data_IF_236335519999
#
_entry.id   IF_236335519999
#
_cell.length_a   1.000
_cell.length_b   1.000
_cell.length_c   1.000
_cell.angle_alpha   90.00
_cell.angle_beta   90.00
_cell.angle_gamma   90.00
#
_symmetry.space_group_name_H-M   'P 1'
#
loop_
_entity.id
_entity.type
_entity.pdbx_description
1 polymer ?
#
# COMPACT_ATOMS: atom_id res chain seq x y z
N UNK A 1 1.24 17.98 -14.19
CA UNK A 1 2.04 16.83 -13.17
C UNK A 1 2.31 17.12 -11.88
N UNK A 2 2.07 15.63 -11.21
CA UNK A 2 1.89 15.55 -9.77
C UNK A 2 2.91 16.56 -8.72
N UNK A 3 4.12 16.97 -9.69
CA UNK A 3 4.83 18.27 -9.38
C UNK A 3 4.04 19.71 -8.78
N UNK A 4 3.47 19.70 -9.70
CA UNK A 4 2.50 20.89 -9.99
C UNK A 4 1.62 21.24 -8.67
N UNK A 5 1.28 20.01 -8.40
CA UNK A 5 -0.04 19.49 -7.27
C UNK A 5 0.53 19.44 -6.18
N UNK A 6 1.98 20.33 -5.94
CA UNK A 6 2.85 19.94 -4.63
C UNK A 6 3.37 19.19 -4.00
N UNK A 7 3.33 17.94 -4.78
CA UNK A 7 3.59 16.64 -4.11
C UNK A 7 4.77 16.00 -4.89
N UNK A 8 5.65 16.25 -4.18
CA UNK A 8 7.18 15.71 -4.25
C UNK A 8 7.54 14.29 -4.03
N UNK A 9 7.52 13.64 -5.26
CA UNK A 9 7.43 12.07 -5.57
C UNK A 9 8.67 11.39 -5.13
N UNK A 10 8.24 10.57 -3.56
CA UNK A 10 9.59 9.53 -3.28
C UNK A 10 9.85 8.49 -4.48
N UNK A 11 11.27 8.57 -4.70
CA UNK A 11 11.85 7.32 -5.29
C UNK A 11 12.38 6.43 -4.31
N UNK A 12 12.10 4.86 -4.73
CA UNK A 12 12.13 3.93 -4.29
C UNK A 12 13.64 4.01 -3.99
N UNK A 13 13.93 4.01 -2.41
CA UNK A 13 15.25 3.93 -1.79
C UNK A 13 15.53 5.36 -1.63
N UNK A 14 15.12 6.33 -1.88
CA UNK A 14 15.35 7.67 -1.27
C UNK A 14 14.62 8.19 -0.54
N UNK A 15 13.91 7.30 0.66
CA UNK A 15 12.90 7.84 1.75
C UNK A 15 13.25 8.82 2.51
N UNK A 16 12.93 9.89 2.81
CA UNK A 16 13.11 11.00 3.89
C UNK A 16 13.73 9.84 5.36
N UNK A 17 14.15 10.75 5.97
CA UNK A 17 14.49 9.99 7.62
C UNK A 17 13.41 9.87 8.36
N UNK A 18 13.46 8.45 8.96
CA UNK A 18 12.61 7.93 9.59
C UNK A 18 11.39 9.12 10.90
N UNK A 19 12.37 10.08 11.17
CA UNK A 19 12.22 11.19 12.09
C UNK A 19 11.96 12.61 11.73
N UNK A 20 12.04 12.57 10.35
CA UNK A 20 11.81 13.57 9.36
C UNK A 20 10.61 14.42 9.59
N UNK A 21 9.91 16.14 9.15
CA UNK A 21 8.82 16.44 9.61
C UNK A 21 9.23 17.41 8.83
N UNK A 22 8.13 17.26 7.37
CA UNK A 22 7.75 18.26 6.26
C UNK A 22 7.52 19.74 6.39
N UNK A 23 8.38 20.63 6.20
CA UNK A 23 8.33 22.09 6.45
C UNK A 23 7.16 22.79 5.57
N UNK A 24 6.18 22.40 6.40
CA UNK A 24 4.80 23.27 6.19
C UNK A 24 4.89 24.62 5.17
N UNK A 25 5.78 25.20 5.15
CA UNK A 25 6.04 26.46 4.22
C UNK A 25 6.57 26.11 3.06
N UNK A 26 7.38 24.68 2.75
CA UNK A 26 7.80 24.26 1.39
C UNK A 26 7.43 25.09 0.27
N UNK A 27 5.60 24.58 0.37
CA UNK A 27 5.18 24.82 -1.08
C UNK A 27 5.15 23.22 -1.92
N UNK A 28 5.63 22.26 -1.04
CA UNK A 28 5.37 21.14 -1.34
C UNK A 28 5.52 20.07 -0.63
N UNK A 29 5.26 18.73 -0.07
CA UNK A 29 5.15 17.83 0.62
C UNK A 29 5.41 16.39 -0.30
N UNK A 30 6.25 15.05 0.77
CA UNK A 30 6.65 14.17 0.22
C UNK A 30 5.32 13.48 0.09
N UNK A 31 5.42 12.44 -0.87
CA UNK A 31 4.53 11.60 -1.59
C UNK A 31 5.13 10.34 -1.77
N UNK A 32 4.38 9.55 -1.50
CA UNK A 32 4.45 7.71 -2.03
C UNK A 32 2.76 7.87 -3.07
N UNK A 33 3.65 6.76 -4.01
CA UNK A 33 2.59 6.67 -5.22
C UNK A 33 2.80 5.17 -5.19
N UNK A 34 1.49 4.70 -4.89
CA UNK A 34 0.89 3.57 -5.08
C UNK A 34 0.51 2.91 -6.32
N UNK A 35 0.61 2.33 -7.60
CA UNK A 35 -0.26 2.07 -8.81
C UNK A 35 -1.55 1.74 -8.59
N UNK A 36 -2.53 1.82 -9.01
CA UNK A 36 -3.86 1.40 -9.23
C UNK A 36 -3.98 0.97 -10.58
N UNK A 37 -5.58 0.45 -10.96
CA UNK A 37 -5.87 0.09 -12.34
C UNK A 37 -5.38 1.16 -13.70
N UNK A 38 -5.51 1.70 -13.39
CA UNK A 38 -5.21 2.74 -14.39
C UNK A 38 -3.88 2.54 -14.74
N UNK A 39 -3.39 2.74 -14.19
CA UNK A 39 -1.73 2.78 -14.25
C UNK A 39 -1.28 1.58 -15.01
N UNK A 40 -2.32 0.62 -14.96
CA UNK A 40 -2.15 -0.95 -15.78
C UNK A 40 -2.54 -0.90 -17.35
N UNK A 41 -3.26 -0.02 -17.64
CA UNK A 41 -3.90 0.48 -18.85
C UNK A 41 -3.06 0.84 -20.25
N UNK A 42 -2.91 -0.01 -21.39
CA UNK A 42 -2.62 0.59 -22.68
C UNK A 42 -3.39 1.49 -23.52
N UNK A 43 -3.16 1.50 -24.64
CA UNK A 43 -3.86 1.89 -25.64
C UNK A 43 -5.38 1.09 -25.64
N UNK A 44 -6.40 2.37 -26.25
CA UNK A 44 -7.58 2.28 -25.64
C UNK A 44 -8.32 1.34 -24.67
N UNK A 45 -7.49 1.56 -23.68
CA UNK A 45 -7.91 1.28 -21.94
C UNK A 45 -8.26 -0.32 -22.30
N UNK A 46 -6.95 -0.99 -23.15
CA UNK A 46 -7.27 -2.17 -22.94
C UNK A 46 -5.55 -2.33 -21.69
N UNK A 47 -6.10 -3.60 -20.76
CA UNK A 47 -5.74 -3.91 -19.37
C UNK A 47 -4.15 -4.42 -19.99
N UNK A 48 -2.95 -3.85 -19.58
CA UNK A 48 -1.78 -4.77 -19.51
C UNK A 48 -1.24 -4.99 -18.20
N UNK A 49 0.45 -4.69 -18.42
CA UNK A 49 1.16 -4.49 -17.07
C UNK A 49 1.50 -3.03 -16.82
N UNK A 50 2.46 -3.36 -15.76
CA UNK A 50 2.70 -1.58 -15.14
C UNK A 50 4.02 -1.12 -16.06
N UNK A 51 4.50 -1.64 -17.06
CA UNK A 51 5.74 -1.49 -17.51
C UNK A 51 6.25 -0.17 -17.77
N UNK A 52 5.16 1.02 -18.12
CA UNK A 52 4.82 2.22 -18.49
C UNK A 52 5.40 3.03 -16.76
N UNK A 53 4.60 2.31 -15.98
CA UNK A 53 4.41 2.44 -14.21
C UNK A 53 6.00 2.95 -13.90
N UNK A 54 6.45 1.24 -13.92
CA UNK A 54 7.70 1.22 -13.40
C UNK A 54 8.94 1.92 -14.43
N UNK A 55 8.64 2.39 -15.60
CA UNK A 55 9.39 3.09 -16.62
C UNK A 55 10.01 4.67 -15.49
N UNK A 56 8.36 4.89 -15.55
CA UNK A 56 8.57 6.57 -14.95
C UNK A 56 8.86 6.78 -13.05
N UNK A 57 8.37 5.18 -12.72
CA UNK A 57 8.27 5.53 -11.19
C UNK A 57 9.07 4.78 -10.45
N UNK A 58 9.79 3.75 -11.18
CA UNK A 58 10.53 2.20 -10.38
C UNK A 58 9.75 1.23 -9.85
N UNK A 59 9.74 0.48 -8.83
CA UNK A 59 9.63 -0.67 -8.42
C UNK A 59 8.03 -0.01 -7.81
N UNK A 60 6.50 -0.62 -8.00
CA UNK A 60 5.43 -0.26 -7.36
C UNK A 60 5.20 -0.51 -6.41
N UNK A 61 6.19 -1.19 -5.57
CA UNK A 61 5.77 -1.57 -4.35
C UNK A 61 6.82 -1.57 -3.25
N UNK A 62 7.09 -1.29 -1.57
CA UNK A 62 7.87 -0.95 -0.80
C UNK A 62 7.43 -0.84 0.31
N UNK A 63 8.65 -0.75 1.36
CA UNK A 63 8.44 -0.16 2.52
C UNK A 63 9.49 0.75 2.93
N UNK A 64 9.05 1.16 4.23
CA UNK A 64 9.66 2.43 4.62
C UNK A 64 9.38 2.41 6.39
N UNK A 65 9.82 3.01 7.35
CA UNK A 65 9.43 3.36 8.68
C UNK A 65 9.21 4.80 8.42
N UNK A 66 8.79 5.55 9.50
CA UNK A 66 7.97 7.06 9.63
C UNK A 66 7.32 6.76 10.77
N UNK A 67 8.33 7.38 11.63
CA UNK A 67 7.79 8.00 13.13
C UNK A 67 7.08 6.82 14.15
N UNK A 68 7.96 5.72 13.76
CA UNK A 68 7.28 4.40 14.60
C UNK A 68 6.35 4.01 14.12
N UNK A 69 5.93 4.13 12.31
CA UNK A 69 5.31 3.18 11.87
C UNK A 69 5.85 2.96 10.74
N UNK A 70 5.87 1.42 10.72
CA UNK A 70 5.98 0.73 9.49
C UNK A 70 4.95 0.67 8.54
N UNK A 71 5.21 1.65 6.73
CA UNK A 71 4.82 1.38 5.49
C UNK A 71 4.87 0.56 5.28
N UNK A 72 3.69 -0.77 4.24
CA UNK A 72 4.16 -1.48 3.43
C UNK A 72 3.02 -0.92 2.02
N UNK A 73 4.00 -0.54 1.27
CA UNK A 73 3.16 -0.51 0.28
C UNK A 73 3.10 -1.60 -1.11
N UNK A 74 1.87 -1.77 -1.56
CA UNK A 74 1.40 -3.11 -2.32
C UNK A 74 0.73 -2.78 -3.80
N UNK A 75 1.20 -3.07 -4.82
CA UNK A 75 1.08 -3.13 -6.11
C UNK A 75 -0.38 -4.07 -6.19
N UNK A 76 -1.82 -3.28 -6.50
CA UNK A 76 -2.62 -4.29 -6.87
C UNK A 76 -3.11 -4.25 -8.22
N UNK A 77 -2.96 -3.22 -9.16
CA UNK A 77 -2.88 -2.65 -10.53
C UNK A 77 -3.95 -3.76 -11.33
N UNK A 78 -3.83 -4.91 -11.36
CA UNK A 78 -4.11 -5.85 -11.97
C UNK A 78 -5.66 -6.66 -11.54
N UNK A 79 -5.90 -6.21 -10.42
CA UNK A 79 -6.97 -6.45 -9.03
C UNK A 79 -6.53 -7.68 -8.47
N UNK A 80 -5.28 -7.70 -8.68
CA UNK A 80 -4.33 -9.11 -7.99
C UNK A 80 -3.26 -8.20 -7.29
N UNK A 81 -3.01 -8.67 -6.00
CA UNK A 81 -1.19 -8.93 -5.75
C UNK A 81 0.30 -9.81 -6.14
N UNK A 82 -0.75 -10.80 -6.28
CA UNK A 82 0.33 -11.85 -6.92
C UNK A 82 0.45 -11.81 -8.53
N UNK A 83 -0.55 -11.15 -9.13
CA UNK A 83 -0.77 -10.79 -10.55
C UNK A 83 -0.06 -9.79 -11.09
N UNK A 84 -0.02 -8.68 -10.08
CA UNK A 84 0.31 -7.77 -9.98
C UNK A 84 2.31 -7.23 -10.06
N UNK A 85 2.17 -8.09 -8.97
CA UNK A 85 4.18 -8.29 -8.53
C UNK A 85 3.97 -9.02 -7.51
N UNK A 86 4.66 -10.37 -8.07
CA UNK A 86 4.76 -11.61 -7.65
C UNK A 86 5.72 -11.42 -5.82
N UNK A 87 6.58 -10.64 -6.22
CA UNK A 87 7.97 -10.52 -5.36
C UNK A 87 7.36 -9.90 -4.27
N UNK A 88 6.58 -9.07 -3.89
CA UNK A 88 5.67 -8.20 -3.09
C UNK A 88 5.16 -9.07 -1.72
N UNK A 89 4.52 -9.64 -2.14
CA UNK A 89 3.93 -10.86 -1.44
C UNK A 89 5.22 -11.57 -0.12
N UNK A 90 6.51 -11.99 -0.22
CA UNK A 90 7.64 -12.14 0.44
C UNK A 90 7.78 -11.15 1.27
N UNK A 91 7.89 -9.84 0.79
CA UNK A 91 8.23 -8.48 1.25
C UNK A 91 7.36 -8.43 2.52
N UNK A 92 6.39 -8.28 1.76
CA UNK A 92 5.58 -8.14 3.22
C UNK A 92 5.46 -9.19 4.37
N UNK A 93 5.64 -9.82 3.89
CA UNK A 93 5.76 -11.10 5.32
C UNK A 93 7.26 -11.06 5.55
N UNK A 94 8.03 -10.81 5.15
CA UNK A 94 9.50 -10.27 5.57
C UNK A 94 9.10 -8.87 6.88
N UNK A 95 8.35 -7.95 5.87
CA UNK A 95 8.79 -6.59 6.50
C UNK A 95 7.45 -6.53 8.39
N UNK A 96 6.36 -7.64 8.13
CA UNK A 96 5.97 -7.95 9.11
C UNK A 96 6.83 -8.64 10.41
N UNK A 97 7.60 -9.82 10.15
CA UNK A 97 8.62 -10.64 11.00
C UNK A 97 9.52 -9.53 11.49
N UNK A 98 10.03 -8.72 10.57
CA UNK A 98 11.01 -7.54 11.12
C UNK A 98 10.48 -6.50 11.79
N UNK A 99 9.09 -5.52 11.73
CA UNK A 99 8.38 -5.08 12.54
C UNK A 99 7.88 -5.67 13.98
N UNK A 100 7.92 -7.36 13.85
CA UNK A 100 7.55 -8.06 15.36
C UNK A 100 8.82 -7.62 16.20
N UNK A 101 10.00 -7.59 15.74
CA UNK A 101 11.37 -7.71 16.70
C UNK A 101 11.77 -6.81 16.80
N UNK A 102 11.45 -5.40 15.97
CA UNK A 102 11.37 -3.94 16.09
C UNK A 102 11.05 -3.40 17.34
N UNK A 103 11.82 -2.23 18.62
CA UNK A 103 10.83 -2.15 19.33
C UNK A 103 10.40 -0.24 18.83
N UNK A 104 11.20 -0.18 17.99
CA UNK A 104 11.08 1.34 17.24
C UNK A 104 9.61 1.26 16.40
N UNK A 105 9.04 0.20 15.92
CA UNK A 105 8.29 0.15 15.64
C UNK A 105 6.71 -0.34 16.28
N UNK A 106 5.78 0.98 16.58
CA UNK A 106 4.80 0.48 16.96
C UNK A 106 3.30 0.00 16.30
N UNK A 107 3.48 0.64 15.03
CA UNK A 107 2.42 0.35 13.85
C UNK A 107 3.03 0.08 13.04
N UNK A 108 1.74 -0.84 12.23
CA UNK A 108 1.82 -1.24 10.46
C UNK A 108 0.82 -0.57 9.49
N UNK A 109 1.06 0.07 8.74
CA UNK A 109 -0.09 0.64 7.91
C UNK A 109 0.23 0.00 6.32
N UNK A 110 -0.87 -1.12 5.49
CA UNK A 110 -1.18 -1.38 3.94
C UNK A 110 -1.72 -0.93 3.62
N UNK A 111 -1.02 -0.34 2.28
CA UNK A 111 -1.55 0.26 1.48
C UNK A 111 -1.46 -0.63 -0.13
N UNK A 112 -2.86 -0.46 -0.73
CA UNK A 112 -3.02 -1.15 -1.44
C UNK A 112 -4.24 -0.42 -2.74
N UNK A 113 -4.22 -0.31 -4.19
CA UNK A 113 -5.77 0.51 -4.64
C UNK A 113 -6.42 -0.24 -4.27
N UNK A 114 -6.57 -1.31 -4.57
CA UNK A 114 -7.82 -2.53 -4.54
C UNK A 114 -7.89 -2.62 -3.24
N UNK A 115 -8.86 -2.09 -2.14
CA UNK A 115 -8.98 -2.80 -1.05
C UNK A 115 -9.51 -4.47 -0.47
N UNK A 116 -9.15 -5.00 -0.35
CA UNK A 116 -9.72 -6.12 1.03
C UNK A 116 -10.89 -6.55 0.80
N UNK A 117 -11.32 -5.40 0.96
CA UNK A 117 -13.41 -5.17 0.92
C UNK A 117 -13.48 -4.26 0.38
N UNK A 118 -14.25 -4.44 -0.57
CA UNK A 118 -15.06 -2.86 -1.41
C UNK A 118 -16.72 -2.91 -0.13
N UNK A 119 -16.80 -1.89 0.18
CA UNK A 119 -18.49 -1.61 0.54
C UNK A 119 -19.55 -1.67 0.00
N UNK A 120 -19.33 -1.58 -1.40
CA UNK A 120 -20.48 -1.20 -2.03
C UNK A 120 -21.02 -2.52 -2.28
N UNK A 121 -22.12 -3.17 -2.69
CA UNK A 121 -23.18 -4.33 -3.13
C UNK A 121 -22.88 -4.78 -4.31
N UNK A 122 -21.98 -4.50 -5.03
CA UNK A 122 -21.14 -5.02 -6.48
C UNK A 122 -20.11 -5.60 -5.83
N UNK A 123 -19.17 -5.16 -4.68
CA UNK A 123 -18.11 -5.61 -4.78
C UNK A 123 -17.15 -5.92 -5.80
N UNK A 124 -16.97 -4.11 -6.73
CA UNK A 124 -16.43 -4.74 -7.80
C UNK A 124 -14.75 -3.90 -7.94
N UNK A 125 -14.60 -3.18 -7.03
CA UNK A 125 -13.34 -2.00 -6.63
C UNK A 125 -12.23 -3.31 -5.88
N UNK A 126 -12.69 -4.16 -5.60
CA UNK A 126 -11.73 -4.91 -4.23
C UNK A 126 -11.06 -6.07 -5.13
N UNK A 127 -9.69 -6.78 -4.15
CA UNK A 127 -8.62 -7.73 -4.86
C UNK A 127 -9.61 -9.01 -5.59
N UNK A 128 -9.90 -9.65 -6.46
CA UNK A 128 -11.00 -10.40 -6.96
C UNK A 128 -10.20 -11.40 -6.77
N UNK A 129 -9.18 -11.73 -6.12
CA UNK A 129 -8.54 -13.21 -5.55
C UNK A 129 -8.82 -12.82 -4.51
N UNK A 130 -10.10 -13.59 -3.59
CA UNK A 130 -10.72 -14.11 -2.30
C UNK A 130 -9.41 -14.49 -1.48
N UNK A 131 -8.26 -15.75 -2.06
CA UNK A 131 -7.32 -15.82 -1.35
C UNK A 131 -6.24 -14.95 -0.90
N UNK A 132 -5.77 -13.82 -1.68
CA UNK A 132 -5.23 -13.10 -1.50
C UNK A 132 -5.63 -11.92 -0.25
N UNK A 133 -7.01 -11.23 -0.36
CA UNK A 133 -7.39 -10.64 0.48
C UNK A 133 -7.66 -11.19 2.14
N UNK A 134 -8.32 -12.54 2.17
CA UNK A 134 -7.68 -13.51 3.19
C UNK A 134 -6.34 -13.26 4.17
N UNK A 135 -5.71 -13.63 3.03
CA UNK A 135 -4.00 -13.73 3.47
C UNK A 135 -3.49 -12.34 4.20
N UNK A 136 -3.94 -10.99 3.29
CA UNK A 136 -3.68 -10.27 4.23
C UNK A 136 -4.21 -9.57 5.16
N UNK A 137 -5.42 -9.77 5.41
CA UNK A 137 -6.32 -10.16 6.89
C UNK A 137 -5.94 -10.74 7.48
N UNK A 138 -5.75 -12.24 7.59
CA UNK A 138 -4.89 -12.79 8.61
C UNK A 138 -3.30 -12.65 9.10
N UNK A 139 -2.77 -12.05 7.89
CA UNK A 139 -1.18 -11.72 8.23
C UNK A 139 -1.39 -10.49 9.16
N UNK A 140 -2.74 -9.81 8.98
CA UNK A 140 -2.55 -8.17 9.83
C UNK A 140 -3.21 -8.34 11.47
N UNK A 141 -4.08 -9.38 11.40
CA UNK A 141 -4.56 -10.27 12.36
C UNK A 141 -3.66 -11.12 13.14
N UNK A 142 -2.94 -11.95 12.54
CA UNK A 142 -1.72 -12.54 13.45
C UNK A 142 -0.83 -11.70 14.14
N UNK A 143 -0.43 -10.88 12.62
CA UNK A 143 0.58 -9.71 13.55
C UNK A 143 0.39 -9.08 14.97
N UNK A 144 -1.22 -8.10 14.97
CA UNK A 144 -1.52 -7.51 15.61
C UNK A 144 -1.79 -8.72 17.32
N UNK A 145 -2.31 -10.03 17.10
CA UNK A 145 -2.55 -10.68 17.75
C UNK A 145 -1.17 -11.30 18.80
N UNK A 146 -0.09 -11.40 17.83
CA UNK A 146 1.26 -11.88 18.04
C UNK A 146 2.41 -10.49 19.22
N UNK A 147 1.63 -9.67 18.89
CA UNK A 147 2.89 -8.36 19.35
C UNK A 147 1.99 -7.07 20.05
N UNK A 148 0.69 -7.13 19.92
CA UNK A 148 -0.43 -5.94 20.73
C UNK A 148 -0.22 -4.77 19.95
N UNK A 149 0.83 -4.46 18.62
CA UNK A 149 0.89 -3.22 17.68
C UNK A 149 -0.51 -3.09 16.86
N UNK A 150 -0.16 -1.81 16.94
CA UNK A 150 -1.01 -1.27 15.84
C UNK A 150 -1.16 -2.08 14.48
N UNK A 151 -2.25 -2.42 13.64
CA UNK A 151 -2.13 -2.96 12.49
C UNK A 151 -3.37 -2.27 11.73
N UNK A 152 -3.13 -1.72 10.07
CA UNK A 152 -4.50 -1.15 9.41
C UNK A 152 -4.12 -1.53 8.31
N UNK A 153 -5.42 -1.59 7.25
CA UNK A 153 -5.12 -1.89 5.77
C UNK A 153 -5.90 -0.31 5.33
N UNK A 154 -5.39 0.19 4.00
CA UNK A 154 -5.55 1.27 3.56
C UNK A 154 -6.16 1.20 2.29
N UNK A 155 -7.41 1.17 1.63
CA UNK A 155 -7.67 0.74 0.24
C UNK A 155 -8.01 1.83 -0.59
N UNK A 156 -8.15 1.81 -1.76
CA UNK A 156 -9.00 2.81 -2.66
C UNK A 156 -9.79 2.35 -3.54
N UNK A 157 -10.07 3.01 -5.03
CA UNK A 157 -10.65 2.52 -6.21
C UNK A 157 -12.39 2.52 -5.94
N UNK A 158 -12.70 1.86 -4.43
CA UNK A 158 -14.03 1.97 -4.91
C UNK A 158 -15.09 3.10 -5.23
N UNK A 159 -14.23 4.21 -4.74
CA UNK A 159 -14.93 6.12 -4.45
C UNK A 159 -15.81 5.78 -3.23
N UNK A 160 -15.54 5.13 -2.66
CA UNK A 160 -16.40 5.39 -0.81
C UNK A 160 -16.07 5.54 -0.04
N UNK A 161 -15.71 6.24 0.89
CA UNK A 161 -15.00 6.57 2.24
C UNK A 161 -15.69 5.78 3.31
N UNK A 162 -14.94 4.51 3.96
CA UNK A 162 -15.26 3.86 4.63
C UNK A 162 -14.49 2.76 5.77
N UNK A 163 -14.90 2.89 6.60
CA UNK A 163 -14.24 2.93 8.11
C UNK A 163 -14.87 1.49 8.46
N UNK A 164 -14.05 -0.19 8.74
CA UNK A 164 -14.90 -0.94 9.19
C UNK A 164 -13.34 -1.78 10.44
N UNK A 165 -13.92 -2.41 11.58
CA UNK A 165 -13.12 -3.53 11.66
C UNK A 165 -13.31 -5.09 11.51
N UNK A 166 -12.60 -5.73 11.24
CA UNK A 166 -12.30 -7.08 10.96
C UNK A 166 -11.13 -7.78 11.78
N UNK A 167 -11.81 -8.27 12.36
CA UNK A 167 -10.52 -9.38 13.26
C UNK A 167 -9.44 -8.63 14.58
N UNK A 168 -9.77 -7.39 15.07
CA UNK A 168 -8.94 -6.29 15.45
C UNK A 168 -8.26 -5.07 15.00
N UNK A 169 -8.00 -5.56 13.59
CA UNK A 169 -7.77 -4.63 12.39
C UNK A 169 -9.03 -4.03 11.80
N UNK A 170 -8.10 -2.38 11.86
CA UNK A 170 -9.29 -1.26 11.25
C UNK A 170 -8.57 -1.21 9.60
#
# INVERSE_FOLDING_TARGET
MLTDAGCDLIPVGQEPAADSTPDPAAGSVPCYYVPGNHESYGLNNVRSDLTDFTGEFGQPYRTFDHKGTRFILLASSLGSLRGTAWDQLPMMQQALADARKDPSVHNVLVFAHHPVDDPAETRSSQLGDRDEAALVEKMLTDFRNGTGKGAATVGSHAQIADVHRVEGVP
#
